data_IF_859750675039
#
_entry.id   IF_859750675039
#
_cell.length_a   1.000
_cell.length_b   1.000
_cell.length_c   1.000
_cell.angle_alpha   90.00
_cell.angle_beta   90.00
_cell.angle_gamma   90.00
#
_symmetry.space_group_name_H-M   'P 1'
#
loop_
_entity.id
_entity.type
_entity.pdbx_description
1 polymer ?
#
# COMPACT_ATOMS: atom_id res chain seq x y z
N UNK A 1 -5.25 4.66 15.82
CA UNK A 1 -4.88 4.68 14.03
C UNK A 1 -5.69 5.35 13.25
N UNK A 2 -6.13 6.12 12.73
CA UNK A 2 -6.78 6.77 11.64
C UNK A 2 -6.41 6.98 10.37
N UNK A 3 -5.69 6.29 9.53
CA UNK A 3 -4.73 6.13 8.64
C UNK A 3 -5.29 4.68 7.95
N UNK A 4 -4.56 4.38 6.67
CA UNK A 4 -4.76 2.89 6.04
C UNK A 4 -3.37 2.26 6.30
N UNK A 5 -3.39 1.12 6.67
CA UNK A 5 -2.37 0.14 6.74
C UNK A 5 -1.64 -0.50 5.10
N UNK A 6 -0.12 0.32 5.41
CA UNK A 6 0.66 0.00 4.44
C UNK A 6 0.89 -1.40 3.47
N UNK A 7 0.15 -2.21 4.42
CA UNK A 7 0.03 -4.19 4.21
C UNK A 7 -0.95 -3.67 3.27
N UNK A 8 -2.34 -3.50 3.94
CA UNK A 8 -3.73 -3.52 3.12
C UNK A 8 -3.74 -2.34 1.79
N UNK A 9 -3.11 -0.70 2.06
CA UNK A 9 -3.06 -0.66 0.72
C UNK A 9 -2.41 -1.27 -0.33
N UNK A 10 -0.58 -1.86 -0.03
CA UNK A 10 -0.62 -2.75 -1.50
C UNK A 10 -1.12 -3.93 -2.02
N UNK A 11 -1.66 -4.49 -0.93
CA UNK A 11 -3.04 -5.67 -1.62
C UNK A 11 -4.33 -4.93 -2.46
N UNK A 12 -5.16 -3.76 -1.78
CA UNK A 12 -5.45 -3.19 -2.60
C UNK A 12 -5.30 -2.82 -4.36
N UNK A 13 -4.03 -2.34 -4.31
CA UNK A 13 -3.16 -1.96 -5.18
C UNK A 13 -3.20 -2.79 -6.21
N UNK A 14 -2.81 -4.13 -6.08
CA UNK A 14 -2.19 -5.54 -6.36
C UNK A 14 -3.57 -5.94 -7.40
N UNK A 15 -4.47 -5.98 -6.32
CA UNK A 15 -5.89 -6.49 -6.44
C UNK A 15 -6.18 -6.25 -7.43
N UNK A 16 -6.63 -4.68 -7.50
CA UNK A 16 -7.04 -3.51 -8.94
C UNK A 16 -6.00 -4.08 -10.24
N UNK A 17 -5.02 -4.25 -10.07
CA UNK A 17 -4.62 -5.19 -11.48
C UNK A 17 -5.12 -6.76 -11.94
N UNK A 18 -5.34 -7.42 -10.73
CA UNK A 18 -6.50 -8.58 -11.12
C UNK A 18 -7.75 -8.46 -11.67
N UNK A 19 -8.10 -8.92 -13.00
CA UNK A 19 -9.28 -9.16 -13.66
C UNK A 19 -10.24 -10.08 -13.15
N UNK A 20 -11.47 -9.28 -12.36
CA UNK A 20 -12.56 -9.70 -11.96
C UNK A 20 -12.11 -9.79 -10.34
N UNK A 21 -11.45 -9.07 -9.77
CA UNK A 21 -11.52 -9.01 -8.34
C UNK A 21 -12.33 -7.66 -8.25
N UNK A 22 -12.82 -7.59 -7.14
CA UNK A 22 -13.84 -6.54 -6.08
C UNK A 22 -12.38 -5.03 -6.81
N UNK A 23 -11.43 -5.14 -6.04
CA UNK A 23 -10.87 -3.61 -6.42
C UNK A 23 -10.55 -3.17 -7.68
N UNK A 24 -10.44 -4.12 -9.05
CA UNK A 24 -10.30 -4.13 -10.08
C UNK A 24 -11.67 -3.51 -10.74
N UNK A 25 -12.91 -3.79 -10.20
CA UNK A 25 -13.85 -3.06 -10.65
C UNK A 25 -14.40 -1.59 -10.05
N UNK A 26 -13.88 -1.97 -8.93
CA UNK A 26 -14.37 -0.49 -8.17
C UNK A 26 -13.40 0.29 -8.64
N UNK A 27 -11.67 0.40 -9.04
CA UNK A 27 -10.64 0.92 -9.60
C UNK A 27 -11.30 1.50 -10.80
N UNK A 28 -11.11 3.72 -10.90
CA UNK A 28 -11.31 4.00 -11.58
C UNK A 28 -9.97 3.94 -12.71
N UNK A 29 -10.14 3.57 -13.81
CA UNK A 29 -8.92 2.93 -14.82
C UNK A 29 -7.71 4.40 -14.62
N UNK A 30 -6.63 4.17 -14.17
CA UNK A 30 -5.36 4.66 -13.90
C UNK A 30 -5.18 5.09 -15.52
N UNK A 31 -4.97 6.17 -15.71
CA UNK A 31 -4.49 6.88 -16.82
C UNK A 31 -2.66 6.50 -16.66
N UNK A 32 -2.34 5.25 -17.72
CA UNK A 32 -0.97 5.13 -18.31
C UNK A 32 0.00 4.88 -16.81
N UNK A 33 0.28 4.18 -16.30
CA UNK A 33 1.54 3.77 -14.91
C UNK A 33 1.13 3.12 -13.98
N UNK A 34 1.99 2.08 -13.77
CA UNK A 34 1.75 1.29 -12.45
C UNK A 34 1.30 2.05 -10.77
N UNK A 35 0.88 3.08 -10.93
CA UNK A 35 0.92 3.82 -9.63
C UNK A 35 -0.72 4.05 -9.19
N UNK A 36 -1.11 3.22 -8.05
CA UNK A 36 -2.61 3.29 -7.60
C UNK A 36 -2.46 4.38 -6.75
N UNK A 37 -3.66 5.32 -6.48
CA UNK A 37 -3.76 6.12 -5.89
C UNK A 37 -5.01 5.77 -4.53
N UNK A 38 -4.78 4.89 -3.64
CA UNK A 38 -5.80 4.84 -2.37
C UNK A 38 -5.91 5.11 -1.61
N UNK A 39 -7.23 6.27 -1.98
CA UNK A 39 -8.11 7.44 -0.62
C UNK A 39 -8.40 6.88 0.33
N UNK A 40 -8.16 7.22 1.74
CA UNK A 40 -8.78 6.65 2.72
C UNK A 40 -9.41 7.97 3.61
N UNK A 41 -9.85 7.58 5.02
CA UNK A 41 -10.15 8.89 5.76
C UNK A 41 -9.24 10.34 6.27
N UNK A 42 -8.35 9.70 6.11
CA UNK A 42 -7.20 10.39 6.70
C UNK A 42 -6.05 11.29 5.21
N UNK A 43 -6.91 10.94 4.03
CA UNK A 43 -5.85 11.45 3.26
C UNK A 43 -5.93 10.34 2.00
N UNK A 44 -4.62 10.51 1.27
CA UNK A 44 -4.31 9.16 0.33
C UNK A 44 -2.89 8.85 0.35
N UNK A 45 -2.87 7.58 -0.35
CA UNK A 45 -1.35 7.19 -0.17
C UNK A 45 -1.21 6.33 -2.02
N UNK A 46 -0.11 6.60 -2.57
CA UNK A 46 0.81 5.91 -3.81
C UNK A 46 1.20 4.64 -3.23
N UNK A 47 0.59 3.86 -4.25
CA UNK A 47 1.46 2.67 -4.24
C UNK A 47 1.83 2.25 -5.95
N UNK A 48 3.25 1.72 -6.10
CA UNK A 48 3.04 1.31 -7.56
C UNK A 48 3.29 -0.09 -7.24
N UNK A 49 1.85 -0.63 -8.00
CA UNK A 49 2.14 -2.25 -8.51
C UNK A 49 2.30 -2.83 -9.96
N UNK A 50 3.09 -2.92 -10.27
CA UNK A 50 3.30 -4.27 -11.23
C UNK A 50 3.14 -5.67 -10.99
N UNK A 51 1.94 -5.76 -11.72
CA UNK A 51 1.54 -7.27 -11.61
C UNK A 51 1.95 -7.85 -13.60
N UNK A 52 2.36 -9.12 -13.67
CA UNK A 52 2.07 -10.20 -14.74
C UNK A 52 0.73 -9.70 -15.12
N UNK A 53 0.76 -9.51 -16.70
CA UNK A 53 -0.78 -9.32 -17.52
C UNK A 53 -0.90 -10.08 -17.80
N UNK A 54 -0.43 -11.58 -17.30
CA UNK A 54 -1.36 -13.02 -18.27
C UNK A 54 -1.00 -13.81 -16.88
N UNK A 55 -0.30 -13.90 -16.02
CA UNK A 55 -0.26 -14.60 -14.57
C UNK A 55 -0.61 -13.81 -13.81
N UNK A 56 -1.00 -14.22 -12.38
CA UNK A 56 -1.69 -13.45 -11.32
C UNK A 56 0.19 -13.22 -10.54
N UNK A 57 1.10 -13.08 -10.98
CA UNK A 57 2.34 -12.25 -10.28
C UNK A 57 2.96 -11.25 -10.43
N UNK A 58 2.80 -11.42 -8.89
CA UNK A 58 3.77 -9.61 -8.56
C UNK A 58 4.80 -10.18 -9.05
N UNK A 59 5.32 -9.09 -9.64
CA UNK A 59 6.52 -8.69 -10.05
C UNK A 59 7.09 -7.01 -9.35
N UNK A 60 6.35 -5.96 -8.45
CA UNK A 60 6.89 -5.41 -7.54
C UNK A 60 5.73 -4.92 -7.21
N UNK A 61 5.94 -4.35 -5.81
CA UNK A 61 4.94 -3.52 -5.11
C UNK A 61 5.68 -2.90 -4.13
N UNK A 62 5.23 -1.17 -4.06
CA UNK A 62 6.28 -0.12 -3.61
C UNK A 62 5.04 0.87 -3.08
N UNK A 63 5.30 1.07 -2.03
CA UNK A 63 4.58 2.41 -1.05
C UNK A 63 5.78 3.56 -0.78
N UNK A 64 6.19 4.53 -0.79
CA UNK A 64 6.85 5.75 -0.60
C UNK A 64 7.11 5.90 0.83
N UNK A 65 8.03 5.58 1.87
CA UNK A 65 7.77 5.97 2.94
C UNK A 65 8.84 7.00 3.80
N UNK A 66 8.30 8.01 4.72
CA UNK A 66 9.45 8.70 5.37
C UNK A 66 9.72 7.91 6.41
N UNK A 67 11.12 8.38 7.16
CA UNK A 67 11.43 7.84 8.63
C UNK A 67 12.42 8.86 8.88
N UNK A 68 11.92 9.45 10.49
CA UNK A 68 12.69 9.81 11.35
C UNK A 68 12.97 9.40 12.65
N UNK A 69 14.16 9.48 13.16
CA UNK A 69 14.83 8.88 14.25
C UNK A 69 14.06 9.86 15.57
N UNK A 70 13.36 9.07 16.43
CA UNK A 70 12.34 10.21 17.20
C UNK A 70 13.27 9.88 18.61
N UNK A 71 14.25 8.86 19.35
CA UNK A 71 15.09 8.31 20.56
C UNK A 71 16.28 7.37 20.46
N UNK A 72 17.28 7.96 20.82
CA UNK A 72 18.40 6.87 21.22
C UNK A 72 18.30 6.69 22.95
N UNK A 73 18.50 5.54 22.97
CA UNK A 73 19.03 5.30 24.50
C UNK A 73 18.23 3.87 25.22
N UNK A 74 18.31 3.68 26.62
CA UNK A 74 17.78 2.66 27.38
C UNK A 74 16.83 2.78 27.96
N UNK A 75 15.87 1.60 27.03
CA UNK A 75 14.36 1.57 27.49
C UNK A 75 14.34 1.04 29.18
N UNK A 76 13.91 1.31 30.64
CA UNK A 76 13.63 0.32 31.56
C UNK A 76 12.50 -0.12 31.65
N UNK A 77 12.61 -1.32 32.30
CA UNK A 77 11.48 -2.06 32.64
C UNK A 77 11.11 -1.80 34.70
N UNK A 78 10.38 -2.20 34.71
CA UNK A 78 9.93 -1.70 36.52
C UNK A 78 10.38 -3.22 37.15
N UNK A 79 10.85 -2.91 37.97
CA UNK A 79 11.48 -4.74 38.94
C UNK A 79 9.81 -4.94 39.86
N UNK A 80 9.68 -6.07 39.51
CA UNK A 80 8.54 -6.84 40.17
C UNK A 80 8.12 -6.36 41.61
#
# INVERSE_FOLDING_TARGET
MRAYWVTGAVCTAVAARLPGSVPNEAATRAVSGGLFRVRHPAGALDVEADVDGTTPKVRRAAQPQTARRLMDGVVRLPAG
#
